data_IF_139258508895
#
_entry.id   IF_139258508895
#
_cell.length_a   1.000
_cell.length_b   1.000
_cell.length_c   1.000
_cell.angle_alpha   90.00
_cell.angle_beta   90.00
_cell.angle_gamma   90.00
#
_symmetry.space_group_name_H-M   'P 1'
#
loop_
_entity.id
_entity.type
_entity.pdbx_description
1 polymer ?
#
# COMPACT_ATOMS: atom_id res chain seq x y z
N UNK A 1 11.53 14.69 -18.61
CA UNK A 1 10.47 14.97 -18.40
C UNK A 1 9.56 16.61 -18.84
N UNK A 2 8.46 16.65 -19.70
CA UNK A 2 8.30 17.67 -20.17
C UNK A 2 6.88 18.29 -18.49
N UNK A 3 6.66 19.06 -18.40
CA UNK A 3 5.37 19.53 -17.91
C UNK A 3 4.22 20.08 -18.35
N UNK A 4 2.97 19.31 -17.56
CA UNK A 4 1.55 19.46 -18.54
C UNK A 4 0.89 19.79 -17.29
N UNK A 5 0.31 21.04 -17.67
CA UNK A 5 -1.03 21.59 -16.98
C UNK A 5 -2.30 21.07 -17.30
N UNK A 6 -3.02 20.44 -16.22
CA UNK A 6 -4.55 20.42 -16.71
C UNK A 6 -5.28 21.44 -16.01
N UNK A 7 -6.19 22.18 -16.69
CA UNK A 7 -7.16 22.63 -16.11
C UNK A 7 -8.77 22.21 -15.74
N UNK A 8 -9.21 22.19 -15.18
CA UNK A 8 -10.46 21.70 -14.86
C UNK A 8 -11.59 23.11 -15.08
N UNK A 9 -12.85 22.48 -14.76
CA UNK A 9 -14.14 23.36 -14.94
C UNK A 9 -13.55 24.88 -14.71
N UNK A 10 -13.47 24.35 -12.83
CA UNK A 10 -13.46 25.98 -12.02
C UNK A 10 -12.21 26.38 -12.15
N UNK A 11 -11.27 25.99 -13.25
CA UNK A 11 -10.33 26.96 -13.09
C UNK A 11 -8.90 26.68 -12.60
N UNK A 12 -8.90 25.21 -11.56
CA UNK A 12 -8.03 24.63 -10.91
C UNK A 12 -6.64 24.23 -12.05
N UNK A 13 -5.90 24.26 -11.38
CA UNK A 13 -4.61 23.40 -12.47
C UNK A 13 -4.01 23.01 -11.49
N UNK A 14 -3.75 21.76 -11.82
CA UNK A 14 -3.11 20.68 -11.63
C UNK A 14 -2.19 20.55 -13.04
N UNK A 15 -0.79 20.94 -12.14
CA UNK A 15 0.42 20.05 -13.14
C UNK A 15 1.04 19.00 -12.53
N UNK A 16 1.03 17.97 -13.99
CA UNK A 16 1.99 17.24 -14.05
C UNK A 16 2.76 16.90 -14.98
N UNK A 17 4.22 15.91 -14.60
CA UNK A 17 5.19 15.53 -15.30
C UNK A 17 4.94 14.54 -16.58
N UNK A 18 5.14 14.67 -17.47
CA UNK A 18 5.18 13.87 -18.92
C UNK A 18 6.68 13.40 -18.96
N UNK A 19 6.65 11.60 -18.94
CA UNK A 19 7.30 10.53 -19.47
C UNK A 19 6.65 9.49 -20.06
N UNK A 20 7.53 9.77 -21.51
CA UNK A 20 6.84 8.73 -22.60
C UNK A 20 5.96 8.54 -22.68
N UNK A 21 4.65 9.15 -22.71
CA UNK A 21 3.23 9.26 -22.58
C UNK A 21 2.64 8.79 -21.47
N UNK A 22 3.32 8.62 -20.28
CA UNK A 22 2.13 8.77 -19.27
C UNK A 22 2.72 10.23 -18.10
N UNK A 23 1.76 10.20 -17.36
CA UNK A 23 1.51 11.22 -16.71
C UNK A 23 2.07 11.00 -14.98
N UNK A 24 3.09 11.66 -15.01
CA UNK A 24 3.67 11.36 -13.61
C UNK A 24 3.09 12.78 -12.16
N UNK A 25 3.37 12.13 -11.12
CA UNK A 25 2.36 13.18 -10.24
C UNK A 25 3.16 14.36 -9.95
N UNK A 26 3.07 14.87 -9.83
CA UNK A 26 3.95 16.49 -9.80
C UNK A 26 4.96 16.32 -8.42
N UNK A 27 4.48 15.47 -7.53
CA UNK A 27 5.46 14.49 -6.45
C UNK A 27 6.52 13.96 -6.47
N UNK A 28 6.80 13.53 -7.86
CA UNK A 28 7.71 12.76 -8.40
C UNK A 28 9.40 13.47 -8.78
N UNK A 29 10.11 13.04 -7.52
CA UNK A 29 11.19 13.34 -7.91
C UNK A 29 11.84 13.89 -8.81
N UNK A 30 13.03 15.03 -8.81
CA UNK A 30 13.30 15.70 -10.30
C UNK A 30 14.33 14.49 -11.02
N UNK A 31 14.89 13.79 -10.24
CA UNK A 31 16.11 12.48 -10.99
C UNK A 31 14.80 11.28 -10.81
N UNK A 32 13.67 11.62 -11.81
CA UNK A 32 12.65 10.30 -12.52
C UNK A 32 13.92 9.48 -13.36
N UNK A 33 14.29 10.25 -14.30
CA UNK A 33 15.22 9.92 -14.97
C UNK A 33 16.54 8.42 -14.66
N UNK A 34 17.06 9.54 -13.75
CA UNK A 34 18.22 8.27 -13.03
C UNK A 34 17.60 6.90 -12.01
N UNK A 35 16.31 7.24 -11.61
CA UNK A 35 15.39 6.46 -10.35
C UNK A 35 15.11 5.22 -11.59
N UNK A 36 14.75 5.60 -12.90
CA UNK A 36 14.57 4.05 -13.54
C UNK A 36 15.62 3.99 -14.26
N UNK A 37 16.67 4.73 -14.82
CA UNK A 37 17.73 3.94 -15.33
C UNK A 37 18.48 2.69 -14.24
N UNK A 38 18.26 3.08 -12.47
CA UNK A 38 18.84 2.46 -11.58
C UNK A 38 18.32 0.91 -11.41
N UNK A 39 16.48 1.09 -11.86
CA UNK A 39 15.72 -0.09 -12.20
C UNK A 39 16.10 -0.91 -13.42
N UNK A 40 17.03 -0.84 -14.71
CA UNK A 40 17.20 -1.10 -15.25
C UNK A 40 18.77 -2.17 -14.97
N UNK A 41 19.60 -1.77 -14.00
CA UNK A 41 20.65 -2.38 -13.38
C UNK A 41 20.15 -3.10 -12.03
N UNK A 42 18.47 -3.41 -11.91
CA UNK A 42 18.20 -4.32 -10.96
C UNK A 42 18.36 -5.45 -10.82
N UNK A 43 19.06 -6.31 -10.58
CA UNK A 43 19.04 -8.26 -10.77
C UNK A 43 18.31 -8.84 -9.64
N UNK A 44 17.26 -9.50 -10.24
CA UNK A 44 16.71 -10.04 -9.70
C UNK A 44 16.59 -11.63 -8.99
N UNK A 45 17.25 -12.23 -8.48
CA UNK A 45 17.60 -13.77 -8.11
C UNK A 45 16.45 -13.99 -7.55
N UNK A 46 16.43 -15.42 -7.64
CA UNK A 46 15.31 -16.76 -7.49
C UNK A 46 14.95 -16.43 -5.93
N UNK A 47 16.18 -16.33 -5.70
CA UNK A 47 15.91 -16.31 -3.97
C UNK A 47 15.03 -14.22 -3.19
N UNK A 48 14.45 -13.77 -4.37
CA UNK A 48 14.66 -12.23 -3.81
C UNK A 48 12.64 -12.43 -3.36
N UNK A 49 12.19 -11.81 -2.51
CA UNK A 49 11.33 -11.29 -2.38
C UNK A 49 10.60 -10.18 -2.38
N UNK A 50 9.45 -10.06 -3.43
CA UNK A 50 9.22 -8.73 -3.79
C UNK A 50 7.48 -8.77 -3.09
N UNK A 51 7.72 -7.46 -2.00
CA UNK A 51 6.36 -7.28 -1.55
C UNK A 51 5.27 -6.07 -2.35
N UNK A 52 4.46 -6.60 -2.74
CA UNK A 52 3.89 -5.20 -3.36
C UNK A 52 2.83 -4.86 -2.57
N UNK A 53 2.31 -3.98 -2.73
CA UNK A 53 1.40 -2.97 -1.53
C UNK A 53 0.51 -2.04 -2.87
N UNK A 54 -0.85 -1.78 -2.36
CA UNK A 54 -1.51 -0.96 -3.28
C UNK A 54 -1.02 0.41 -3.03
N UNK A 55 -0.44 1.12 -4.16
CA UNK A 55 0.11 2.53 -4.01
C UNK A 55 -0.90 3.52 -3.94
N UNK A 56 -1.32 4.33 -3.24
CA UNK A 56 -2.36 5.32 -2.63
C UNK A 56 -2.16 6.01 -3.90
N UNK A 57 -3.00 5.92 -4.81
CA UNK A 57 -3.61 6.79 -5.63
C UNK A 57 -2.64 7.21 -6.71
N UNK A 58 -2.86 6.84 -8.08
CA UNK A 58 -2.22 6.83 -9.57
C UNK A 58 -3.26 7.07 -9.58
N UNK A 59 -2.95 8.46 -10.36
CA UNK A 59 -4.58 8.23 -11.56
C UNK A 59 -4.62 7.57 -12.84
N UNK A 60 -5.85 7.11 -12.79
CA UNK A 60 -6.31 5.75 -13.71
C UNK A 60 -6.33 4.48 -12.95
N UNK A 61 -6.21 4.18 -11.40
CA UNK A 61 -5.69 2.76 -11.27
C UNK A 61 -6.83 3.20 -9.57
N UNK A 62 -7.57 1.58 -9.53
CA UNK A 62 -8.53 1.69 -8.70
C UNK A 62 -8.64 0.36 -7.95
N UNK A 63 -9.12 0.12 -6.52
CA UNK A 63 -8.56 -0.82 -6.19
C UNK A 63 -9.01 -2.09 -5.82
N UNK A 64 -10.34 -2.08 -6.74
CA UNK A 64 -11.02 -3.32 -7.75
C UNK A 64 -9.95 -4.11 -8.72
N UNK A 65 -9.71 -3.07 -9.80
CA UNK A 65 -8.82 -3.36 -10.71
C UNK A 65 -7.57 -3.95 -10.15
N UNK A 66 -6.86 -3.18 -9.19
CA UNK A 66 -5.25 -3.93 -8.74
C UNK A 66 -5.41 -5.29 -8.02
N UNK A 67 -6.60 -5.24 -7.12
CA UNK A 67 -6.70 -6.51 -6.30
C UNK A 67 -7.13 -7.79 -7.41
N UNK A 68 -8.03 -7.42 -8.58
CA UNK A 68 -7.73 -8.55 -9.61
C UNK A 68 -6.93 -9.42 -9.99
N UNK A 69 -6.21 -8.31 -10.58
CA UNK A 69 -4.61 -8.48 -12.04
C UNK A 69 -4.06 -9.57 -11.06
N UNK A 70 -3.88 -8.69 -9.67
CA UNK A 70 -2.82 -9.76 -8.99
C UNK A 70 -3.56 -10.88 -8.11
N UNK A 71 -5.25 -11.77 -8.28
CA UNK A 71 -6.00 -12.49 -7.82
C UNK A 71 -5.68 -13.33 -9.12
N UNK A 72 -6.19 -12.80 -10.26
CA UNK A 72 -5.69 -13.24 -11.32
C UNK A 72 -4.35 -14.02 -12.13
N UNK A 73 -3.37 -13.47 -11.52
CA UNK A 73 -1.73 -13.90 -11.25
C UNK A 73 -1.67 -14.73 -10.58
N UNK A 74 -2.10 -14.63 -9.49
CA UNK A 74 -1.93 -15.63 -8.39
C UNK A 74 -2.93 -16.82 -8.81
N UNK A 75 -3.99 -17.06 -9.50
CA UNK A 75 -4.56 -18.15 -10.05
C UNK A 75 -3.94 -18.87 -11.22
N UNK A 76 -3.54 -17.91 -12.13
CA UNK A 76 -3.11 -18.21 -13.68
C UNK A 76 -1.65 -19.11 -12.99
N UNK A 77 -0.44 -18.94 -12.05
CA UNK A 77 0.73 -18.94 -11.51
C UNK A 77 1.02 -19.91 -10.62
N UNK A 78 0.34 -21.27 -10.78
CA UNK A 78 0.34 -22.08 -9.28
C UNK A 78 1.30 -22.57 -8.88
N UNK A 79 2.76 -22.45 -9.54
CA UNK A 79 3.42 -22.89 -9.50
C UNK A 79 4.95 -22.19 -8.67
N UNK A 80 3.83 -20.45 -8.66
CA UNK A 80 4.09 -19.50 -8.00
C UNK A 80 4.06 -19.46 -7.11
N UNK A 81 5.46 -19.00 -5.99
CA UNK A 81 4.70 -19.28 -4.18
C UNK A 81 4.22 -18.04 -4.26
N UNK A 82 2.85 -17.52 -3.62
CA UNK A 82 2.58 -16.53 -3.37
C UNK A 82 1.27 -16.55 -2.12
N UNK A 83 1.47 -15.30 -1.07
CA UNK A 83 1.35 -15.25 0.01
C UNK A 83 0.12 -13.84 -0.25
N UNK A 84 -1.09 -14.22 0.54
CA UNK A 84 -1.74 -12.74 0.63
C UNK A 84 -1.83 -12.92 1.97
N UNK A 85 -1.74 -11.52 2.96
CA UNK A 85 -2.38 -11.02 3.56
C UNK A 85 -3.19 -9.75 3.64
N UNK A 86 -4.23 -9.70 4.51
CA UNK A 86 -5.04 -8.77 4.68
C UNK A 86 -4.78 -7.48 5.60
N UNK A 87 -4.89 -6.35 5.87
CA UNK A 87 -4.39 -5.62 7.04
C UNK A 87 -5.04 -6.01 8.50
N UNK A 88 -5.94 -6.74 8.06
CA UNK A 88 -6.99 -7.01 8.78
C UNK A 88 -6.75 -8.12 9.82
N UNK A 89 -6.34 -9.32 9.01
CA UNK A 89 -5.78 -10.47 9.38
C UNK A 89 -4.16 -10.05 10.37
N UNK A 90 -3.38 -9.16 9.58
CA UNK A 90 -2.12 -8.74 10.54
C UNK A 90 -2.67 -7.83 11.80
N UNK A 91 -3.41 -7.32 12.09
CA UNK A 91 -3.76 -6.38 12.99
C UNK A 91 -4.95 -7.13 14.36
N UNK A 92 -5.53 -7.93 13.92
CA UNK A 92 -6.59 -9.10 14.58
C UNK A 92 -5.28 -10.24 15.47
N UNK A 93 -4.68 -10.83 14.44
CA UNK A 93 -3.22 -11.66 15.35
C UNK A 93 -2.10 -11.22 14.63
N UNK A 94 -1.06 -10.39 14.98
CA UNK A 94 -0.02 -9.95 14.32
C UNK A 94 0.54 -11.39 14.40
N UNK A 95 1.45 -12.18 15.26
CA UNK A 95 1.97 -13.45 15.73
C UNK A 95 1.86 -14.11 14.38
N UNK A 96 0.50 -14.49 14.24
CA UNK A 96 0.12 -15.32 13.17
C UNK A 96 0.57 -14.87 11.65
N UNK A 97 0.17 -13.54 11.85
CA UNK A 97 0.94 -13.15 10.48
C UNK A 97 2.60 -13.15 10.10
N UNK A 98 3.32 -12.91 11.60
CA UNK A 98 4.51 -12.89 11.55
C UNK A 98 4.60 -14.67 11.18
N UNK A 99 4.12 -15.39 12.00
CA UNK A 99 4.41 -16.51 11.17
C UNK A 99 3.96 -17.33 10.32
N UNK A 100 3.47 -16.59 9.46
CA UNK A 100 2.45 -17.08 8.19
C UNK A 100 3.56 -16.45 7.05
N UNK A 101 4.27 -15.53 7.19
CA UNK A 101 5.18 -14.68 6.52
C UNK A 101 6.85 -15.62 6.62
N UNK A 102 7.13 -16.15 7.58
CA UNK A 102 8.34 -16.72 8.05
C UNK A 102 8.10 -18.15 7.40
N UNK A 103 6.71 -18.71 7.06
CA UNK A 103 6.59 -20.32 6.75
C UNK A 103 7.13 -19.92 5.25
N UNK A 104 6.27 -18.90 4.79
CA UNK A 104 6.69 -18.47 3.37
C UNK A 104 7.77 -18.35 3.04
N UNK A 105 8.63 -17.39 3.71
CA UNK A 105 9.97 -17.33 3.65
C UNK A 105 10.45 -18.62 4.09
N UNK A 106 10.08 -19.76 4.34
CA UNK A 106 10.90 -20.82 4.66
C UNK A 106 12.19 -20.45 5.91
N UNK A 107 11.76 -19.74 6.52
CA UNK A 107 12.85 -19.12 7.64
C UNK A 107 12.12 -19.95 9.11
N UNK A 108 12.97 -20.70 10.00
CA UNK A 108 12.63 -21.79 10.82
C UNK A 108 12.90 -20.31 12.28
N UNK A 109 11.58 -19.94 12.79
CA UNK A 109 11.73 -18.66 13.98
C UNK A 109 11.29 -19.96 14.51
N UNK A 110 11.73 -19.47 16.17
CA UNK A 110 10.75 -19.75 17.33
C UNK A 110 9.52 -19.04 17.64
N UNK A 111 8.69 -19.22 18.83
CA UNK A 111 7.83 -18.38 18.90
C UNK A 111 8.14 -17.35 20.17
N UNK A 112 9.57 -17.23 20.85
CA UNK A 112 9.86 -16.19 21.24
C UNK A 112 10.37 -14.96 20.08
N UNK A 113 11.15 -15.44 18.81
CA UNK A 113 11.33 -14.40 17.96
C UNK A 113 9.94 -13.95 17.06
N UNK A 114 8.96 -14.86 17.14
CA UNK A 114 7.62 -14.59 16.47
C UNK A 114 6.83 -13.48 17.20
N UNK A 115 6.96 -13.45 18.83
CA UNK A 115 6.44 -12.98 19.62
C UNK A 115 7.18 -11.42 19.64
N UNK A 116 8.43 -11.37 19.75
CA UNK A 116 9.88 -10.25 19.85
C UNK A 116 9.24 -9.58 18.61
N UNK A 117 9.71 -9.76 16.99
CA UNK A 117 8.87 -9.21 15.88
C UNK A 117 7.84 -8.77 16.06
N UNK A 118 6.28 -9.34 16.12
CA UNK A 118 5.03 -8.38 16.36
C UNK A 118 5.01 -7.83 17.55
N UNK A 119 5.70 -7.56 18.58
CA UNK A 119 5.37 -7.13 19.67
C UNK A 119 6.84 -5.08 19.22
N UNK A 120 7.48 -5.71 18.11
CA UNK A 120 8.64 -4.31 17.72
C UNK A 120 7.33 -3.46 16.48
N UNK A 121 6.43 -4.75 15.82
CA UNK A 121 5.34 -4.26 14.65
C UNK A 121 4.08 -3.14 15.48
N UNK A 122 4.47 -3.20 17.06
CA UNK A 122 3.30 -2.62 17.47
C UNK A 122 3.15 -0.96 17.08
N UNK A 123 1.96 -0.76 16.42
CA UNK A 123 1.74 0.89 16.25
C UNK A 123 2.79 2.00 16.57
N UNK A 124 2.20 2.06 18.08
CA UNK A 124 2.79 2.89 18.92
C UNK A 124 4.25 3.07 18.59
N UNK A 125 5.07 1.52 19.01
CA UNK A 125 6.34 1.49 18.25
C UNK A 125 6.71 1.60 17.16
N UNK A 126 6.25 1.22 16.11
CA UNK A 126 6.56 1.81 15.26
C UNK A 126 6.40 3.36 14.70
N UNK A 127 5.56 3.92 15.27
CA UNK A 127 5.07 5.09 15.16
C UNK A 127 6.39 6.45 16.31
N UNK A 128 6.39 5.95 17.08
CA UNK A 128 7.82 6.27 17.95
C UNK A 128 9.01 5.94 17.31
N UNK A 129 9.44 4.98 16.58
CA UNK A 129 10.81 4.73 16.15
C UNK A 129 10.86 5.07 14.57
N UNK A 130 10.01 5.55 13.85
CA UNK A 130 9.89 6.48 12.68
C UNK A 130 10.04 7.90 13.07
N UNK A 131 9.40 8.25 14.42
CA UNK A 131 9.77 10.26 14.26
C UNK A 131 11.14 10.41 15.09
N UNK A 132 11.41 9.47 15.36
CA UNK A 132 12.72 9.47 16.39
C UNK A 132 13.85 8.86 14.96
N UNK A 133 13.68 8.72 14.04
CA UNK A 133 14.73 8.12 12.75
C UNK A 133 13.96 8.78 11.35
N UNK A 134 13.00 10.14 11.56
CA UNK A 134 12.84 10.62 10.00
C UNK A 134 14.38 10.85 9.16
N UNK A 135 14.42 10.74 8.06
CA UNK A 135 15.00 10.95 7.13
C UNK A 135 15.02 12.22 6.95
N UNK A 136 15.78 13.58 6.94
CA UNK A 136 15.69 14.88 6.63
C UNK A 136 14.91 15.18 5.27
N UNK A 137 14.52 14.00 4.25
CA UNK A 137 14.37 14.84 2.85
C UNK A 137 12.66 14.41 3.11
N UNK A 138 12.05 13.70 4.36
CA UNK A 138 10.87 13.95 4.30
C UNK A 138 10.23 14.66 5.88
N UNK A 139 10.86 15.61 6.01
CA UNK A 139 10.55 16.64 7.11
C UNK A 139 9.79 17.95 6.29
N UNK A 140 9.90 18.09 4.95
CA UNK A 140 9.00 18.85 4.26
C UNK A 140 7.23 18.75 4.09
N UNK A 141 7.29 17.35 4.33
CA UNK A 141 5.98 16.48 4.41
C UNK A 141 5.66 16.61 5.65
N UNK A 142 6.24 16.06 7.05
CA UNK A 142 6.11 16.05 8.42
C UNK A 142 5.57 17.57 9.49
N UNK A 143 6.51 18.93 8.17
CA UNK A 143 6.25 20.05 8.77
C UNK A 143 4.85 20.81 8.39
N UNK A 144 4.23 19.90 7.03
CA UNK A 144 2.66 19.98 7.09
C UNK A 144 1.22 19.99 8.43
N UNK A 145 1.57 18.65 8.78
CA UNK A 145 1.41 18.57 9.56
C UNK A 145 2.22 16.82 10.61
N UNK A 146 1.51 17.04 12.45
CA UNK A 146 2.54 16.73 13.09
C UNK A 146 2.61 15.12 12.81
N UNK A 147 2.08 13.98 12.00
CA UNK A 147 2.12 12.91 11.99
C UNK A 147 1.22 12.40 10.21
N UNK A 148 1.84 11.99 9.45
CA UNK A 148 1.66 11.97 8.18
C UNK A 148 1.61 10.99 7.50
N UNK A 149 2.87 10.41 8.07
CA UNK A 149 2.67 8.49 7.62
C UNK A 149 2.06 8.09 8.50
N UNK A 150 1.93 7.84 9.83
CA UNK A 150 1.51 6.91 11.00
C UNK A 150 0.42 7.93 11.26
N UNK A 151 -1.17 7.31 11.07
CA UNK A 151 -2.37 8.32 11.49
C UNK A 151 -3.09 7.76 12.76
N UNK A 152 -3.27 6.41 12.60
CA UNK A 152 -4.13 5.71 13.23
C UNK A 152 -3.77 4.14 13.81
N UNK A 153 -3.71 3.30 12.69
CA UNK A 153 -3.17 2.59 12.82
C UNK A 153 -4.37 1.42 12.82
N UNK A 154 -5.69 1.65 12.82
CA UNK A 154 -6.88 0.80 12.96
C UNK A 154 -7.83 0.34 12.31
N UNK A 155 -8.57 -0.28 12.23
CA UNK A 155 -9.72 -1.04 11.14
C UNK A 155 -10.99 -0.44 11.62
N UNK A 156 -11.49 0.13 11.26
CA UNK A 156 -13.07 0.37 11.16
C UNK A 156 -12.61 1.71 11.27
N UNK A 157 -12.08 2.72 11.11
CA UNK A 157 -12.04 4.17 11.37
C UNK A 157 -12.87 4.81 10.29
N UNK A 158 -13.01 4.16 8.74
CA UNK A 158 -13.74 4.67 7.90
C UNK A 158 -15.59 4.91 8.21
N UNK A 159 -15.98 4.45 9.74
CA UNK A 159 -17.17 4.74 10.37
C UNK A 159 -17.03 6.29 10.80
N UNK A 160 -16.28 6.76 11.01
CA UNK A 160 -15.93 8.10 11.35
C UNK A 160 -15.81 9.13 10.23
N UNK A 161 -15.94 8.84 9.36
CA UNK A 161 -16.05 9.34 8.09
C UNK A 161 -16.98 9.27 7.32
N UNK A 162 -17.15 8.26 6.66
CA UNK A 162 -18.82 8.34 5.95
C UNK A 162 -19.89 8.06 6.83
N UNK A 163 -21.10 8.96 6.12
CA UNK A 163 -23.02 9.01 6.45
C UNK A 163 -23.02 7.48 6.39
N UNK A 164 -24.35 7.62 6.79
CA UNK A 164 -24.98 6.31 6.25
C UNK A 164 -25.12 5.86 5.05
N UNK A 165 -25.80 7.12 4.28
CA UNK A 165 -26.05 7.18 2.98
C UNK A 165 -24.74 6.63 1.97
N UNK A 166 -23.77 7.50 2.28
CA UNK A 166 -22.62 7.16 1.61
C UNK A 166 -21.69 5.39 1.62
N UNK A 167 -22.23 5.24 2.97
CA UNK A 167 -22.08 3.82 3.14
C UNK A 167 -22.67 3.03 2.39
N UNK A 168 -23.98 3.02 2.58
CA UNK A 168 -24.92 2.14 1.56
C UNK A 168 -24.77 2.25 -0.21
N UNK A 169 -24.33 3.53 -0.36
CA UNK A 169 -24.08 3.74 -1.83
C UNK A 169 -22.68 3.14 -1.99
N UNK A 170 -21.72 3.26 -1.39
CA UNK A 170 -20.74 2.69 -1.64
C UNK A 170 -20.25 0.81 -1.03
N UNK A 171 -21.26 0.32 -0.35
CA UNK A 171 -21.36 -1.38 -0.82
C UNK A 171 -22.28 -1.75 -1.92
N UNK A 172 -23.40 -1.00 -2.21
CA UNK A 172 -23.81 -1.27 -3.38
C UNK A 172 -23.01 -1.42 -4.43
N UNK A 173 -21.81 -0.19 -4.84
CA UNK A 173 -20.89 -0.03 -5.66
C UNK A 173 -19.81 -1.16 -5.29
N UNK A 174 -19.27 -1.30 -4.07
CA UNK A 174 -18.42 -2.11 -4.33
C UNK A 174 -18.73 -3.79 -4.55
N UNK A 175 -19.99 -3.84 -3.97
CA UNK A 175 -20.36 -5.41 -4.48
C UNK A 175 -20.40 -5.71 -5.68
N UNK A 176 -20.80 -4.57 -6.66
CA UNK A 176 -20.87 -4.93 -8.02
C UNK A 176 -20.11 -4.98 -8.83
N UNK A 177 -18.53 -4.01 -7.90
CA UNK A 177 -17.11 -4.41 -8.61
C UNK A 177 -16.46 -5.45 -8.27
N UNK A 178 -16.52 -5.93 -6.69
CA UNK A 178 -15.81 -6.76 -6.22
C UNK A 178 -16.22 -8.41 -5.95
N UNK A 179 -17.95 -8.46 -6.80
CA UNK A 179 -18.73 -9.77 -6.27
C UNK A 179 -17.41 -11.24 -7.33
N UNK A 180 -16.91 -10.90 -8.02
CA UNK A 180 -15.82 -11.84 -8.82
C UNK A 180 -14.10 -11.78 -8.02
N UNK A 181 -14.50 -10.65 -7.50
CA UNK A 181 -12.73 -10.72 -6.34
C UNK A 181 -13.58 -11.90 -4.94
N UNK A 182 -12.96 -12.87 -5.45
CA UNK A 182 -12.92 -14.61 -4.21
C UNK A 182 -11.71 -13.79 -3.02
N UNK A 183 -12.32 -12.59 -2.27
CA UNK A 183 -11.45 -12.10 -1.16
C UNK A 183 -12.24 -11.54 0.05
N UNK A 184 -11.98 -12.06 1.42
CA UNK A 184 -12.49 -11.56 2.15
C UNK A 184 -11.99 -10.20 2.77
N UNK A 185 -12.99 -9.33 2.40
CA UNK A 185 -12.93 -7.81 2.67
C UNK A 185 -13.42 -7.94 4.59
N UNK A 186 -12.22 -7.38 5.18
CA UNK A 186 -13.22 -7.08 6.56
C UNK A 186 -12.93 -5.51 6.45
N UNK A 187 -14.31 -5.14 7.19
CA UNK A 187 -14.07 -3.40 7.04
C UNK A 187 -13.96 -3.41 8.89
N UNK A 188 -14.07 -3.92 9.56
CA UNK A 188 -14.11 -4.35 10.92
C UNK A 188 -13.55 -5.33 11.97
N UNK A 189 -12.55 -4.90 12.79
CA UNK A 189 -11.81 -6.67 13.92
C UNK A 189 -13.20 -6.23 15.05
#
# INVERSE_FOLDING_TARGET
>A
MEKVDFIDDNGAVLTMKKYEGNYLSPLVWDDFEGQISALDGLGFTKDDVLIVTYLKSVPGDDWVSFHKDWLEFRDGNPDYPFLLLSYEDMKENTEDAVGRIAKFLKEDIDSEMISQIANKCEFQKMLTEKNSNLPPHFEMVTSLKEHVFYRKGKVGDWKNWFTVSQNEEFDTRLGHLADDLNLNIRYTL
#
